data_IF_435668467145
#
_entry.id   IF_435668467145
#
_cell.length_a   1.000
_cell.length_b   1.000
_cell.length_c   1.000
_cell.angle_alpha   90.00
_cell.angle_beta   90.00
_cell.angle_gamma   90.00
#
_symmetry.space_group_name_H-M   'P 1'
#
loop_
_entity.id
_entity.type
_entity.pdbx_description
1 polymer ?
#
# COMPACT_ATOMS: atom_id res chain seq x y z
N UNK A 1 -11.69 2.32 -4.90
CA UNK A 1 -13.08 2.16 -5.70
C UNK A 1 -12.69 1.44 -7.09
N UNK A 2 -11.68 1.57 -7.84
CA UNK A 2 -10.85 1.00 -9.01
C UNK A 2 -11.45 -0.46 -9.02
N UNK A 3 -10.68 -1.28 -7.80
CA UNK A 3 -10.77 -2.95 -7.83
C UNK A 3 -12.30 -3.45 -8.09
N UNK A 4 -13.37 -2.80 -7.52
CA UNK A 4 -14.71 -3.03 -7.13
C UNK A 4 -14.77 -3.14 -8.62
N UNK A 5 -14.64 -1.85 -9.31
CA UNK A 5 -14.81 -1.62 -11.11
C UNK A 5 -14.80 -2.32 -11.85
N UNK A 6 -13.01 -3.09 -11.92
CA UNK A 6 -12.23 -3.75 -12.53
C UNK A 6 -12.81 -4.74 -12.13
N UNK A 7 -13.37 -5.47 -10.96
CA UNK A 7 -13.63 -7.08 -10.86
C UNK A 7 -15.24 -7.04 -11.33
N UNK A 8 -15.89 -6.36 -11.48
CA UNK A 8 -17.26 -5.81 -11.80
C UNK A 8 -18.37 -6.32 -10.44
N UNK A 9 -17.81 -5.68 -9.30
CA UNK A 9 -18.44 -6.36 -8.24
C UNK A 9 -19.56 -5.37 -7.82
N UNK A 10 -20.98 -6.27 -7.52
CA UNK A 10 -21.49 -5.49 -6.72
C UNK A 10 -21.70 -5.17 -5.59
N UNK A 11 -22.12 -3.84 -5.03
CA UNK A 11 -21.61 -3.59 -3.54
C UNK A 11 -22.13 -4.55 -2.32
N UNK A 12 -22.77 -5.82 -2.68
CA UNK A 12 -23.15 -6.92 -1.86
C UNK A 12 -22.01 -7.68 -1.66
N UNK A 13 -21.13 -8.16 -2.58
CA UNK A 13 -19.77 -8.61 -2.88
C UNK A 13 -19.03 -8.37 -2.68
N UNK A 14 -18.73 -6.82 -2.88
CA UNK A 14 -17.77 -6.11 -2.26
C UNK A 14 -17.70 -6.00 -0.32
N UNK A 15 -18.89 -6.06 0.15
CA UNK A 15 -18.93 -6.00 1.56
C UNK A 15 -18.35 -7.32 1.97
N UNK A 16 -18.69 -8.42 1.28
CA UNK A 16 -18.08 -9.83 1.65
C UNK A 16 -16.38 -9.82 1.82
N UNK A 17 -16.29 -9.03 0.94
CA UNK A 17 -14.37 -9.64 0.20
C UNK A 17 -13.89 -8.51 0.87
N UNK A 18 -14.12 -7.33 1.10
CA UNK A 18 -13.68 -6.38 2.14
C UNK A 18 -14.08 -6.27 3.73
N UNK A 19 -14.48 -7.27 3.90
CA UNK A 19 -15.48 -7.52 5.47
C UNK A 19 -15.78 -6.00 5.66
N UNK A 20 -16.73 -5.01 4.88
CA UNK A 20 -17.37 -3.89 5.20
C UNK A 20 -18.97 -4.34 5.86
N UNK A 21 -19.47 -3.69 6.63
CA UNK A 21 -20.15 -3.47 7.58
C UNK A 21 -21.93 -3.73 6.94
N UNK A 22 -21.60 -3.20 5.74
CA UNK A 22 -22.58 -2.85 5.06
C UNK A 22 -22.70 -2.05 3.78
N UNK A 23 -23.09 -2.31 2.64
CA UNK A 23 -23.42 -1.66 1.10
C UNK A 23 -23.52 -0.21 0.73
N UNK A 24 -24.41 0.16 1.96
CA UNK A 24 -24.25 1.77 2.21
C UNK A 24 -22.84 2.77 2.35
N UNK A 25 -21.91 2.23 2.88
CA UNK A 25 -20.92 2.90 2.94
C UNK A 25 -20.31 2.60 1.65
N UNK A 26 -20.40 1.23 1.13
CA UNK A 26 -19.69 1.26 -0.34
C UNK A 26 -20.09 2.38 -1.37
N UNK A 27 -21.84 2.71 -1.36
CA UNK A 27 -21.97 3.38 -2.31
C UNK A 27 -22.41 4.67 -2.49
N UNK A 28 -21.81 5.09 -0.31
CA UNK A 28 -21.42 6.34 -0.13
C UNK A 28 -20.05 7.10 -0.73
N UNK A 29 -19.13 5.92 -0.46
CA UNK A 29 -17.15 6.45 -1.00
C UNK A 29 -17.77 6.19 -2.66
N UNK A 30 -18.23 5.07 -3.37
CA UNK A 30 -18.25 5.25 -4.78
C UNK A 30 -19.10 7.11 -5.08
N UNK A 31 -19.97 7.55 -4.64
CA UNK A 31 -20.73 9.02 -4.79
C UNK A 31 -19.13 9.85 -4.61
N UNK A 32 -18.78 9.94 -3.36
CA UNK A 32 -17.70 11.04 -3.50
C UNK A 32 -16.40 10.39 -4.31
N UNK A 33 -16.27 9.49 -4.41
CA UNK A 33 -14.99 9.04 -5.40
C UNK A 33 -14.86 9.55 -6.76
N UNK A 34 -16.79 9.63 -7.46
CA UNK A 34 -17.21 9.96 -8.45
C UNK A 34 -17.04 11.48 -8.54
N UNK A 35 -17.43 12.41 -7.55
CA UNK A 35 -17.44 13.18 -7.27
C UNK A 35 -16.00 14.48 -7.18
N UNK A 36 -15.21 13.71 -6.71
CA UNK A 36 -14.23 14.48 -6.04
C UNK A 36 -12.74 13.38 -5.62
N UNK A 37 -12.62 12.25 -6.54
CA UNK A 37 -11.89 11.43 -6.30
C UNK A 37 -11.23 10.61 -4.90
N UNK A 38 -9.88 10.77 -4.91
CA UNK A 38 -9.16 10.65 -3.15
C UNK A 38 -9.58 11.49 -2.59
N UNK A 39 -9.40 12.56 -2.68
CA UNK A 39 -9.41 14.07 -1.88
C UNK A 39 -11.08 13.63 -1.26
N UNK A 40 -12.24 13.18 -2.18
CA UNK A 40 -13.12 13.41 -1.59
C UNK A 40 -13.68 12.22 -0.29
N UNK A 41 -12.76 11.28 -0.23
CA UNK A 41 -13.08 9.72 0.52
C UNK A 41 -11.99 10.59 1.99
N UNK A 42 -10.91 11.75 2.05
CA UNK A 42 -10.64 11.77 3.06
C UNK A 42 -12.01 11.99 4.07
N UNK A 43 -11.85 12.07 5.52
CA UNK A 43 -12.89 12.22 6.47
C UNK A 43 -12.66 13.93 6.57
N UNK A 44 -13.62 14.32 6.00
CA UNK A 44 -13.36 16.14 6.18
C UNK A 44 -13.78 16.53 7.57
N UNK A 45 -12.87 16.44 8.55
CA UNK A 45 -13.29 16.92 9.98
C UNK A 45 -14.52 17.04 10.42
N UNK A 46 -15.24 15.94 10.42
CA UNK A 46 -16.66 16.26 10.97
C UNK A 46 -16.85 17.27 11.64
N UNK A 47 -17.41 18.31 11.89
CA UNK A 47 -17.95 18.94 12.62
C UNK A 47 -17.83 19.36 13.56
N UNK A 48 -16.47 20.39 13.94
CA UNK A 48 -15.94 20.62 15.71
C UNK A 48 -17.13 20.12 16.49
N UNK A 49 -16.98 18.81 17.05
CA UNK A 49 -17.86 18.74 18.07
C UNK A 49 -17.80 19.90 19.37
N UNK A 50 -19.37 20.25 19.42
CA UNK A 50 -18.99 21.22 20.90
C UNK A 50 -18.58 20.85 22.23
N UNK A 51 -18.39 19.73 22.18
CA UNK A 51 -17.64 18.90 23.55
C UNK A 51 -16.06 19.12 23.62
N UNK A 52 -15.31 19.52 24.23
CA UNK A 52 -14.00 19.48 24.35
C UNK A 52 -13.48 18.26 24.33
N UNK A 53 -12.90 17.69 23.36
CA UNK A 53 -12.23 16.64 23.15
C UNK A 53 -10.75 16.77 24.23
N UNK A 54 -10.32 16.07 25.44
CA UNK A 54 -8.70 15.89 25.81
C UNK A 54 -8.18 15.43 24.53
N UNK A 55 -7.23 16.43 24.34
CA UNK A 55 -6.04 16.13 23.48
C UNK A 55 -5.47 14.93 23.42
N UNK A 56 -5.42 14.07 22.72
CA UNK A 56 -4.89 12.60 22.89
C UNK A 56 -3.29 13.15 21.90
N UNK A 57 -2.05 13.04 22.40
CA UNK A 57 -1.13 12.83 21.45
C UNK A 57 -0.74 12.15 20.65
N UNK A 58 -1.58 12.34 19.69
CA UNK A 58 -0.88 11.72 18.23
C UNK A 58 0.60 11.85 17.93
N UNK A 59 1.27 10.45 17.76
CA UNK A 59 2.91 10.92 17.31
C UNK A 59 2.75 11.31 16.39
N UNK A 60 3.12 12.13 16.06
CA UNK A 60 4.12 12.98 14.81
C UNK A 60 3.92 11.86 13.49
N UNK A 61 3.46 11.46 12.82
CA UNK A 61 3.21 10.71 11.71
C UNK A 61 3.94 12.00 10.36
N UNK A 62 4.99 11.53 10.40
CA UNK A 62 5.84 12.56 9.31
C UNK A 62 5.14 11.84 8.47
N UNK A 63 5.07 13.49 7.21
CA UNK A 63 3.95 13.25 6.44
C UNK A 63 5.08 12.38 5.05
N UNK A 64 3.95 11.23 5.21
CA UNK A 64 4.37 10.41 3.97
C UNK A 64 4.02 10.71 3.18
N UNK A 65 4.78 11.29 2.05
CA UNK A 65 4.85 11.62 1.00
C UNK A 65 3.06 11.04 0.04
N UNK A 66 2.30 11.52 -0.77
CA UNK A 66 1.51 10.91 -0.78
C UNK A 66 1.14 10.31 -2.26
N UNK A 67 1.43 9.12 -1.92
CA UNK A 67 1.74 8.24 -2.57
C UNK A 67 1.07 8.33 -4.38
N UNK A 68 0.01 9.39 -4.36
CA UNK A 68 -0.60 9.90 -5.81
C UNK A 68 -0.55 11.35 -5.96
N UNK A 69 0.84 11.70 -5.65
CA UNK A 69 1.20 13.57 -5.91
C UNK A 69 1.63 13.03 -7.51
N UNK A 70 1.00 13.62 -8.61
CA UNK A 70 1.45 13.84 -9.75
C UNK A 70 2.83 14.07 -10.02
N UNK A 71 3.78 13.34 -10.47
CA UNK A 71 5.47 13.65 -9.86
C UNK A 71 5.27 14.28 -11.60
N UNK A 72 6.04 15.75 -11.37
CA UNK A 72 6.63 15.92 -12.51
C UNK A 72 7.23 14.90 -13.49
N UNK A 73 7.42 15.08 -14.90
CA UNK A 73 8.05 14.01 -15.73
C UNK A 73 8.89 14.10 -15.29
N UNK A 74 9.80 15.12 -15.08
CA UNK A 74 11.47 15.27 -14.55
C UNK A 74 11.62 14.67 -13.40
N UNK A 75 10.53 14.29 -12.20
CA UNK A 75 10.81 13.97 -11.31
C UNK A 75 10.26 12.14 -11.40
N UNK A 76 9.45 11.64 -12.28
CA UNK A 76 9.36 10.55 -12.36
C UNK A 76 10.67 9.86 -13.15
N UNK A 77 11.49 10.63 -14.05
CA UNK A 77 12.88 10.19 -14.59
C UNK A 77 13.82 10.01 -13.70
N UNK A 78 13.37 10.60 -12.81
CA UNK A 78 14.79 10.82 -11.37
C UNK A 78 14.27 9.27 -10.70
N UNK A 79 13.39 8.90 -10.19
CA UNK A 79 12.75 7.91 -9.67
C UNK A 79 13.17 6.44 -10.59
N UNK A 80 12.84 6.89 -11.48
CA UNK A 80 13.03 5.38 -12.32
C UNK A 80 14.35 4.94 -12.37
N UNK A 81 15.59 5.97 -12.77
CA UNK A 81 16.84 6.20 -12.40
C UNK A 81 17.22 5.44 -11.30
N UNK A 82 16.64 6.23 -9.78
CA UNK A 82 17.11 5.73 -9.11
C UNK A 82 16.84 3.89 -8.88
N UNK A 83 15.63 3.57 -9.19
CA UNK A 83 14.99 2.35 -9.27
C UNK A 83 15.87 1.84 -9.72
N UNK A 84 16.39 1.92 -11.18
CA UNK A 84 17.16 1.25 -11.97
C UNK A 84 18.65 0.64 -11.25
N UNK A 85 18.93 2.13 -10.43
CA UNK A 85 20.32 1.71 -9.70
C UNK A 85 20.41 0.85 -8.26
N UNK A 86 19.01 0.57 -7.51
CA UNK A 86 18.75 -0.25 -6.91
C UNK A 86 18.58 -1.74 -7.11
N UNK A 87 17.87 -1.34 -8.24
CA UNK A 87 17.75 -2.89 -8.89
C UNK A 87 18.93 -3.63 -9.25
N UNK A 88 19.70 -2.81 -10.40
CA UNK A 88 21.31 -3.47 -10.51
C UNK A 88 22.01 -4.09 -9.15
N UNK A 89 22.44 -2.69 -8.40
CA UNK A 89 22.46 -3.50 -7.06
C UNK A 89 22.64 -5.22 -6.63
N UNK A 90 21.33 -4.55 -6.45
CA UNK A 90 20.47 -6.12 -5.77
C UNK A 90 20.72 -6.82 -6.75
N UNK A 91 20.52 -6.98 -8.18
CA UNK A 91 21.38 -8.17 -8.79
C UNK A 91 22.17 -8.61 -8.90
N UNK A 92 23.53 -7.77 -8.87
CA UNK A 92 24.83 -7.92 -8.34
C UNK A 92 25.05 -8.61 -7.31
N UNK A 93 24.24 -8.17 -5.78
CA UNK A 93 24.36 -9.02 -4.54
C UNK A 93 23.49 -10.45 -5.36
N UNK A 94 22.67 -10.33 -5.55
CA UNK A 94 22.34 -11.96 -5.91
C UNK A 94 23.14 -13.00 -6.56
N UNK A 95 23.77 -12.51 -7.79
CA UNK A 95 24.57 -13.17 -8.50
C UNK A 95 26.16 -13.31 -7.44
N UNK A 96 26.50 -12.37 -6.69
CA UNK A 96 27.19 -12.87 -5.78
C UNK A 96 27.00 -13.76 -4.56
N UNK A 97 26.22 -13.99 -4.00
CA UNK A 97 25.63 -14.68 -3.26
C UNK A 97 25.26 -16.38 -4.18
N UNK A 98 24.92 -16.26 -5.50
CA UNK A 98 24.96 -17.58 -6.26
C UNK A 98 26.16 -17.67 -6.44
N UNK A 99 26.92 -17.61 -6.81
CA UNK A 99 28.34 -17.43 -6.89
C UNK A 99 29.50 -18.30 -6.00
N UNK A 100 28.70 -17.73 -4.59
CA UNK A 100 29.64 -18.70 -3.78
C UNK A 100 29.20 -19.86 -3.32
N UNK A 101 29.86 -20.89 -3.57
CA UNK A 101 30.09 -22.53 -3.27
C UNK A 101 30.05 -22.71 -2.15
N UNK A 102 29.67 -21.93 -0.70
CA UNK A 102 29.21 -22.16 0.43
C UNK A 102 27.42 -21.76 0.44
N UNK A 103 26.62 -20.81 -0.30
CA UNK A 103 25.54 -21.23 -0.51
C UNK A 103 24.80 -22.75 -0.79
N UNK A 104 25.08 -23.09 -1.97
CA UNK A 104 24.98 -24.23 -2.77
C UNK A 104 25.26 -25.73 -1.75
N UNK A 105 25.74 -25.58 -0.70
CA UNK A 105 25.99 -26.66 0.08
C UNK A 105 24.97 -27.18 0.97
N UNK A 106 24.33 -28.21 0.57
CA UNK A 106 23.08 -28.71 1.06
C UNK A 106 23.41 -29.17 1.99
N UNK A 107 22.86 -28.49 3.38
CA UNK A 107 22.92 -28.95 5.15
C UNK A 107 22.89 -30.46 5.26
N UNK A 108 23.77 -31.15 5.72
CA UNK A 108 23.60 -32.40 5.48
C UNK A 108 22.57 -32.78 6.63
N UNK A 109 21.75 -33.14 6.52
CA UNK A 109 20.41 -33.76 7.33
C UNK A 109 21.05 -34.54 8.23
N UNK A 110 21.37 -34.93 9.23
CA UNK A 110 22.01 -35.94 9.85
C UNK A 110 21.04 -36.68 10.47
N UNK A 111 20.81 -38.05 9.88
CA UNK A 111 19.55 -38.66 10.14
C UNK A 111 20.08 -39.50 11.56
N UNK A 112 19.17 -39.43 12.11
CA UNK A 112 18.82 -40.12 13.57
C UNK A 112 18.63 -41.68 13.34
N UNK A 113 19.78 -42.30 14.05
CA UNK A 113 19.70 -43.64 13.89
C UNK A 113 18.64 -43.75 15.32
N UNK A 114 17.90 -45.05 15.33
CA UNK A 114 17.60 -45.37 16.21
C UNK A 114 18.37 -46.38 17.85
#
# INVERSE_FOLDING_TARGET
MQCIEQDGLSAQQACIQFDIRGPSSIRQWKRLYDEGGLEALHPHRARESSMPRKASEQPNVSPAKPADAELTPKQMLEELEYLRAENAYLKKLDALIQADPRTAQPRKRRLSKD
#
